data_IF_085741151727
#
_entry.id   IF_085741151727
#
_cell.length_a   1.000
_cell.length_b   1.000
_cell.length_c   1.000
_cell.angle_alpha   90.00
_cell.angle_beta   90.00
_cell.angle_gamma   90.00
#
_symmetry.space_group_name_H-M   'P 1'
#
loop_
_entity.id
_entity.type
_entity.pdbx_description
1 polymer ?
#
# COMPACT_ATOMS: atom_id res chain seq x y z
N UNK A 1 -21.16 15.55 -1.36
CA UNK A 1 -19.76 14.93 -2.65
C UNK A 1 -18.80 14.30 -2.24
N UNK A 2 -19.13 13.21 -2.90
CA UNK A 2 -18.86 11.90 -2.77
C UNK A 2 -17.14 11.92 -3.56
N UNK A 3 -16.36 11.96 -2.66
CA UNK A 3 -15.09 12.48 -3.12
C UNK A 3 -14.03 11.24 -3.88
N UNK A 4 -14.58 11.30 -5.12
CA UNK A 4 -13.86 10.19 -6.05
C UNK A 4 -12.22 10.08 -6.29
N UNK A 5 -11.55 10.27 -4.85
CA UNK A 5 -10.41 10.07 -5.17
C UNK A 5 -9.61 8.47 -5.77
N UNK A 6 -10.83 7.94 -5.76
CA UNK A 6 -10.87 6.71 -6.79
C UNK A 6 -10.35 6.53 -8.26
N UNK A 7 -10.62 7.86 -8.65
CA UNK A 7 -10.34 7.96 -10.22
C UNK A 7 -9.61 9.25 -10.46
N UNK A 8 -8.83 9.66 -9.34
CA UNK A 8 -7.39 9.88 -9.38
C UNK A 8 -6.24 9.17 -9.79
N UNK A 9 -5.72 9.65 -10.59
CA UNK A 9 -4.21 9.38 -10.33
C UNK A 9 -3.34 9.19 -9.56
N UNK A 10 -2.02 8.48 -9.25
CA UNK A 10 -1.45 8.60 -8.13
C UNK A 10 -0.55 10.04 -8.01
N UNK A 11 -0.29 10.61 -9.31
CA UNK A 11 0.59 12.04 -9.32
C UNK A 11 -0.75 13.16 -9.18
N UNK A 12 -1.28 12.70 -9.26
CA UNK A 12 -3.03 13.91 -9.18
C UNK A 12 -3.11 13.55 -7.31
N UNK A 13 -3.28 12.81 -7.30
CA UNK A 13 -3.34 12.58 -5.26
C UNK A 13 -2.17 13.01 -4.57
N UNK A 14 -0.97 12.98 -5.13
CA UNK A 14 0.17 13.54 -4.75
C UNK A 14 0.68 15.24 -5.00
N UNK A 15 -0.52 15.53 -6.15
CA UNK A 15 -0.55 17.07 -6.27
C UNK A 15 -1.33 18.05 -5.61
N UNK A 16 -2.57 17.07 -5.37
CA UNK A 16 -3.73 17.32 -4.55
C UNK A 16 -3.19 17.39 -2.88
N UNK A 17 -2.19 16.31 -2.42
CA UNK A 17 -1.73 16.53 -0.93
C UNK A 17 -0.63 17.85 -1.15
N UNK A 18 0.22 17.97 -1.95
CA UNK A 18 1.25 19.41 -1.98
C UNK A 18 0.61 20.80 -1.91
N UNK A 19 -0.76 20.94 -2.39
CA UNK A 19 -1.67 21.88 -2.09
C UNK A 19 -2.67 22.04 -1.08
N UNK A 20 -2.01 20.98 -0.26
CA UNK A 20 -2.82 20.95 1.57
C UNK A 20 -4.67 20.21 0.98
N UNK A 21 -5.13 19.95 -0.28
CA UNK A 21 -6.21 19.60 -0.17
C UNK A 21 -6.87 18.71 -0.24
N UNK A 22 -5.57 17.41 0.25
CA UNK A 22 -6.31 16.03 0.23
C UNK A 22 -5.17 15.75 1.80
N UNK A 23 -5.35 15.19 2.41
CA UNK A 23 -4.62 15.23 4.03
C UNK A 23 -4.42 13.46 3.79
N UNK A 24 -3.24 12.84 4.24
CA UNK A 24 -2.49 11.44 3.59
C UNK A 24 -3.39 10.31 4.45
N UNK A 25 -3.98 10.78 5.64
CA UNK A 25 -4.13 10.09 6.78
C UNK A 25 -5.91 9.81 6.19
N UNK A 26 -6.25 10.85 5.79
CA UNK A 26 -7.84 10.63 5.48
C UNK A 26 -8.05 9.83 3.84
N UNK A 27 -7.18 10.07 3.44
CA UNK A 27 -6.62 9.12 1.84
C UNK A 27 -6.66 8.05 2.14
N UNK A 28 -6.02 7.55 3.37
CA UNK A 28 -5.17 6.36 3.45
C UNK A 28 -6.62 5.49 4.36
N UNK A 29 -7.14 6.46 5.17
CA UNK A 29 -8.75 5.55 5.43
C UNK A 29 -9.49 5.63 4.68
N UNK A 30 -9.30 6.07 3.68
CA UNK A 30 -10.71 6.15 2.31
C UNK A 30 -10.41 4.44 1.90
N UNK A 31 -9.02 4.51 1.33
CA UNK A 31 -8.70 3.14 0.57
C UNK A 31 -8.75 1.91 1.33
N UNK A 32 -8.40 1.90 2.81
CA UNK A 32 -8.54 1.36 4.25
C UNK A 32 -10.19 0.41 4.27
N UNK A 33 -11.41 1.75 3.84
CA UNK A 33 -12.75 1.20 4.24
C UNK A 33 -13.16 0.79 3.15
N UNK A 34 -12.54 1.29 2.13
CA UNK A 34 -13.00 1.04 0.41
C UNK A 34 -12.35 -0.71 0.03
N UNK A 35 -11.27 -1.01 0.83
CA UNK A 35 -11.08 -2.73 0.67
C UNK A 35 -12.05 -3.69 1.30
N UNK A 36 -11.96 -2.98 2.80
CA UNK A 36 -12.49 -4.07 3.80
C UNK A 36 -14.13 -3.76 3.32
N UNK A 37 -14.72 -3.12 2.91
CA UNK A 37 -15.99 -3.01 2.54
C UNK A 37 -16.19 -3.09 0.90
N UNK A 38 -15.37 -4.13 0.18
CA UNK A 38 -15.33 -4.71 -1.07
C UNK A 38 -15.93 -6.09 -0.46
N UNK A 39 -17.08 -6.67 -1.49
CA UNK A 39 -17.12 -7.73 -1.31
C UNK A 39 -16.16 -8.86 -1.71
N UNK A 40 -15.58 -8.45 -2.67
CA UNK A 40 -14.35 -9.02 -3.38
C UNK A 40 -13.09 -8.61 -2.76
N UNK A 41 -13.02 -7.73 -1.57
CA UNK A 41 -11.77 -7.58 -0.61
C UNK A 41 -10.64 -8.48 -0.74
N UNK A 42 -11.41 -9.65 0.20
CA UNK A 42 -10.62 -10.74 0.01
C UNK A 42 -10.59 -11.82 -0.75
N UNK A 43 -10.31 -11.46 -1.75
CA UNK A 43 -10.00 -12.44 -3.18
C UNK A 43 -9.14 -11.84 -3.81
N UNK A 44 -8.83 -9.84 -3.49
CA UNK A 44 -7.84 -9.10 -4.43
C UNK A 44 -6.95 -9.18 -3.75
N UNK A 45 -7.46 -9.17 -1.96
CA UNK A 45 -6.33 -8.71 -0.83
C UNK A 45 -5.93 -9.57 -0.32
N UNK A 46 -4.78 -10.30 -0.25
CA UNK A 46 -4.34 -11.88 0.69
C UNK A 46 -3.90 -10.95 2.07
N UNK A 47 -3.47 -10.17 2.22
CA UNK A 47 -3.79 -9.32 3.53
C UNK A 47 -3.50 -7.95 3.72
N UNK A 48 -4.04 -6.66 4.71
CA UNK A 48 -3.94 -5.54 4.58
C UNK A 48 -3.34 -5.33 6.14
N UNK A 49 -2.33 -4.30 5.30
CA UNK A 49 -1.30 -3.37 6.72
C UNK A 49 -2.06 -2.65 7.27
N UNK A 50 -3.14 -2.11 8.24
CA UNK A 50 -3.61 -0.96 8.69
C UNK A 50 -2.89 -0.47 9.83
N UNK A 51 -2.54 -0.56 10.43
CA UNK A 51 -1.66 -0.11 11.67
C UNK A 51 0.04 0.59 10.99
N UNK A 52 0.44 -0.37 9.76
CA UNK A 52 1.72 0.47 9.26
C UNK A 52 1.03 1.59 8.37
N UNK A 53 -0.11 1.35 7.43
CA UNK A 53 -0.77 2.23 6.85
C UNK A 53 -0.87 3.28 7.28
N UNK A 54 -1.59 3.59 8.51
CA UNK A 54 -1.63 4.85 9.41
C UNK A 54 -0.69 5.32 9.78
N UNK A 55 0.36 4.95 10.75
CA UNK A 55 1.64 5.16 11.27
C UNK A 55 2.70 5.99 9.85
N UNK A 56 2.49 5.30 8.68
CA UNK A 56 3.27 6.02 7.58
C UNK A 56 2.21 7.46 7.28
N UNK A 57 0.98 7.25 7.20
CA UNK A 57 -0.03 8.29 7.04
C UNK A 57 0.43 9.57 7.93
N UNK A 58 0.47 9.25 8.83
CA UNK A 58 0.28 10.43 9.75
C UNK A 58 1.83 10.95 10.27
N UNK A 59 2.81 10.53 9.40
CA UNK A 59 4.07 10.66 9.62
C UNK A 59 4.37 11.41 8.00
N UNK A 60 3.47 11.41 6.96
CA UNK A 60 3.36 11.74 5.01
C UNK A 60 2.38 13.16 6.17
N UNK A 61 1.33 13.14 6.71
CA UNK A 61 0.94 14.31 6.86
C UNK A 61 1.37 15.47 7.44
N UNK A 62 2.23 15.11 8.42
CA UNK A 62 3.67 15.84 9.46
C UNK A 62 4.54 16.73 8.37
N UNK A 63 5.00 15.58 7.13
CA UNK A 63 5.28 16.03 6.41
C UNK A 63 5.17 17.15 5.50
N UNK A 64 3.86 17.22 5.08
CA UNK A 64 3.16 17.62 3.92
C UNK A 64 2.47 19.06 5.02
N UNK A 65 2.08 18.81 6.06
CA UNK A 65 2.22 20.22 6.87
C UNK A 65 3.18 21.21 7.07
N UNK A 66 4.33 20.68 7.29
CA UNK A 66 5.93 21.40 7.32
C UNK A 66 6.35 21.61 6.18
N UNK A 67 5.79 21.34 5.43
CA UNK A 67 6.46 21.39 3.90
C UNK A 67 8.48 20.89 3.69
N UNK A 68 8.36 19.47 4.16
CA UNK A 68 9.38 18.74 4.30
C UNK A 68 8.69 17.70 3.41
N UNK A 69 7.57 17.16 2.73
CA UNK A 69 7.68 16.14 1.93
C UNK A 69 8.90 15.33 1.05
N UNK A 70 9.42 14.47 1.16
CA UNK A 70 10.24 13.32 0.21
C UNK A 70 10.28 13.62 -1.68
N UNK A 71 9.04 13.66 -1.65
CA UNK A 71 8.91 13.85 -3.77
C UNK A 71 7.74 14.03 -4.48
N UNK A 72 7.32 13.63 -5.38
CA UNK A 72 5.57 14.33 -5.57
C UNK A 72 4.99 12.62 -4.71
N UNK A 73 5.32 11.87 -4.39
CA UNK A 73 4.20 10.65 -4.63
C UNK A 73 4.46 10.57 -2.32
N UNK A 74 5.03 11.81 -2.26
CA UNK A 74 5.07 11.32 -0.83
C UNK A 74 3.13 11.54 -0.02
N UNK A 75 2.79 10.50 0.79
CA UNK A 75 1.70 10.25 1.21
C UNK A 75 0.50 9.64 0.55
N UNK A 76 1.23 9.03 -0.92
CA UNK A 76 0.15 8.45 -1.57
C UNK A 76 0.22 7.25 -1.13
N UNK A 77 -0.79 6.22 -0.91
CA UNK A 77 -0.98 4.67 -0.83
C UNK A 77 -1.06 3.88 -2.04
N UNK A 78 -0.72 3.22 -1.78
CA UNK A 78 -0.03 1.76 -2.36
C UNK A 78 -0.41 0.80 -1.91
N UNK A 79 -0.46 -0.63 -3.07
CA UNK A 79 -0.45 -1.65 -2.62
C UNK A 79 0.02 -2.72 -3.39
N UNK A 80 0.79 -3.29 -2.54
CA UNK A 80 1.91 -4.43 -3.08
C UNK A 80 1.55 -5.86 -3.41
N UNK A 81 2.06 -6.76 -4.54
CA UNK A 81 2.00 -8.14 -4.63
C UNK A 81 3.00 -9.11 -3.34
N UNK A 82 1.76 -10.46 -3.12
CA UNK A 82 2.72 -10.90 -1.77
C UNK A 82 3.60 -11.88 -2.44
N UNK A 83 4.46 -11.34 -3.43
CA UNK A 83 5.40 -11.84 -3.26
C UNK A 83 6.53 -11.27 -3.06
N UNK A 84 6.50 -9.72 -2.63
CA UNK A 84 7.37 -8.79 -1.99
C UNK A 84 7.29 -9.27 -0.37
N UNK A 85 8.44 -9.30 0.11
CA UNK A 85 8.55 -9.46 1.76
C UNK A 85 8.33 -7.93 2.11
N UNK A 86 7.54 -8.40 3.07
CA UNK A 86 7.22 -7.17 3.89
C UNK A 86 7.52 -7.53 5.54
N UNK A 87 8.19 -6.65 6.24
CA UNK A 87 8.78 -7.28 7.58
C UNK A 87 7.65 -7.15 8.69
N UNK A 88 7.52 -8.28 9.29
CA UNK A 88 6.55 -8.88 10.24
C UNK A 88 5.43 -9.26 9.54
N UNK A 89 5.33 -9.18 8.34
CA UNK A 89 3.49 -9.81 8.17
C UNK A 89 4.03 -11.08 7.04
N UNK A 90 3.07 -11.94 6.98
CA UNK A 90 3.19 -13.49 6.27
C UNK A 90 3.22 -13.05 5.06
N UNK A 91 4.02 -13.46 4.28
CA UNK A 91 4.82 -13.34 2.91
C UNK A 91 4.87 -14.93 2.03
N UNK A 92 3.89 -15.41 1.84
CA UNK A 92 3.46 -16.78 1.10
C UNK A 92 3.88 -16.98 -0.65
N UNK A 93 3.80 -15.58 -0.89
CA UNK A 93 3.65 -15.59 -2.70
C UNK A 93 2.86 -16.66 -3.57
N UNK A 94 2.19 -16.58 -2.44
CA UNK A 94 0.86 -17.97 -3.29
C UNK A 94 1.24 -19.57 -3.30
N UNK A 95 2.71 -19.77 -2.66
CA UNK A 95 3.32 -21.18 -2.45
C UNK A 95 3.04 -21.88 -0.73
N UNK A 96 2.47 -23.16 -1.32
CA UNK A 96 2.18 -23.53 0.02
C UNK A 96 3.65 -24.13 0.74
N UNK A 97 4.96 -24.00 0.27
CA UNK A 97 5.82 -24.30 0.59
C UNK A 97 6.35 -23.01 1.37
N UNK A 98 5.95 -21.70 1.43
CA UNK A 98 6.33 -20.56 2.17
C UNK A 98 5.18 -20.00 2.81
N UNK A 99 3.75 -21.23 3.24
CA UNK A 99 3.50 -20.98 4.04
C UNK A 99 3.31 -20.52 5.79
N UNK A 100 2.93 -19.43 6.42
CA UNK A 100 3.05 -18.87 7.57
C UNK A 100 4.97 -18.43 7.50
N UNK A 101 5.58 -18.08 6.70
CA UNK A 101 7.08 -17.45 6.45
C UNK A 101 6.39 -15.84 6.53
N UNK A 102 7.07 -15.04 7.34
CA UNK A 102 7.16 -13.79 8.17
C UNK A 102 9.02 -13.56 7.98
N UNK A 103 8.99 -12.71 7.31
CA UNK A 103 9.94 -11.97 6.78
C UNK A 103 10.36 -11.00 7.83
N UNK A 104 11.79 -10.59 8.25
CA UNK A 104 11.94 -10.08 9.18
C UNK A 104 12.64 -8.76 8.56
N UNK A 105 12.45 -8.35 7.13
CA UNK A 105 13.29 -7.41 6.56
C UNK A 105 11.81 -6.86 5.36
N UNK A 106 11.84 -6.04 4.93
CA UNK A 106 11.16 -5.22 3.59
C UNK A 106 12.04 -5.40 2.55
N UNK A 107 11.08 -6.17 1.21
CA UNK A 107 12.15 -5.79 0.23
C UNK A 107 12.70 -4.50 -0.53
N UNK A 108 13.45 -4.79 -1.20
CA UNK A 108 14.43 -3.79 -1.51
C UNK A 108 13.38 -2.87 -1.86
N UNK A 109 12.37 -2.99 -3.10
CA UNK A 109 11.61 -1.82 -3.78
C UNK A 109 10.61 -1.64 -2.82
N UNK A 110 10.14 -1.79 -1.81
CA UNK A 110 9.32 -1.69 -0.82
C UNK A 110 9.98 -0.71 0.54
N UNK A 111 11.34 -1.46 0.83
CA UNK A 111 12.56 -0.07 1.23
C UNK A 111 12.12 1.36 0.93
N UNK A 112 12.49 1.28 -0.71
CA UNK A 112 12.97 2.72 -1.78
C UNK A 112 11.40 3.07 -1.61
N UNK A 113 10.10 2.46 -1.80
CA UNK A 113 8.70 2.93 -1.60
C UNK A 113 8.47 3.36 -0.32
N UNK A 114 8.53 3.18 0.69
CA UNK A 114 8.63 3.76 2.29
C UNK A 114 9.46 4.77 2.04
N UNK A 115 10.70 5.10 1.68
CA UNK A 115 11.70 5.83 1.80
C UNK A 115 11.39 7.27 0.93
N UNK A 116 10.55 7.24 0.02
CA UNK A 116 10.03 7.90 -0.91
C UNK A 116 8.62 8.33 -0.14
N UNK A 117 7.84 7.70 0.39
CA UNK A 117 7.13 8.25 1.40
C UNK A 117 5.51 7.75 1.20
N UNK A 118 5.71 6.69 0.26
CA UNK A 118 4.28 6.32 -0.13
C UNK A 118 4.07 5.05 1.09
N UNK A 119 2.53 5.10 1.17
CA UNK A 119 1.72 4.12 1.95
C UNK A 119 1.52 2.79 2.05
N UNK A 120 2.20 1.89 2.77
CA UNK A 120 1.88 0.25 1.92
C UNK A 120 0.24 0.19 2.80
N UNK A 121 -0.58 -0.20 1.75
CA UNK A 121 -1.78 -0.32 2.50
C UNK A 121 -2.11 -2.00 2.61
N UNK A 122 -1.24 -2.72 1.91
CA UNK A 122 -1.22 -4.40 2.33
C UNK A 122 -1.04 -4.95 0.91
N UNK A 123 -0.68 -6.00 0.52
CA UNK A 123 -1.06 -6.83 -0.43
C UNK A 123 -1.63 -7.77 -1.00
N UNK A 124 -1.53 -7.61 -2.32
CA UNK A 124 -2.96 -8.43 -3.63
C UNK A 124 -2.47 -9.72 -3.48
N UNK A 125 -3.46 -10.81 -3.81
CA UNK A 125 -3.11 -12.12 -3.56
C UNK A 125 -2.44 -12.20 -4.84
N UNK A 126 -1.42 -13.29 -4.85
CA UNK A 126 -0.84 -13.96 -5.60
C UNK A 126 -1.38 -15.44 -6.12
N UNK A 127 -1.98 -15.17 -7.76
CA UNK A 127 -2.59 -16.43 -8.55
C UNK A 127 -1.37 -17.49 -8.10
N UNK A 128 -1.46 -18.92 -7.75
CA UNK A 128 -0.57 -19.81 -7.68
C UNK A 128 -0.04 -19.98 -9.07
N UNK A 129 1.67 -19.59 -8.87
CA UNK A 129 1.96 -20.28 -10.22
C UNK A 129 2.06 -21.34 -10.51
N UNK A 130 0.75 -21.73 -11.29
CA UNK A 130 1.33 -22.97 -12.49
C UNK A 130 2.18 -22.29 -13.65
N UNK A 131 3.56 -22.69 -13.45
CA UNK A 131 4.27 -23.62 -14.46
C UNK A 131 3.70 -23.65 -15.82
N UNK A 132 3.19 -23.19 -16.89
CA UNK A 132 2.74 -24.07 -17.64
C UNK A 132 3.89 -24.13 -18.51
N UNK A 133 4.36 -25.33 -18.57
CA UNK A 133 5.47 -25.42 -18.93
C UNK A 133 5.20 -25.85 -20.32
N UNK A 134 5.16 -24.90 -21.42
CA UNK A 134 4.79 -25.29 -22.85
C UNK A 134 5.85 -26.15 -23.25
N UNK A 135 5.25 -27.65 -23.01
CA UNK A 135 6.01 -28.43 -24.31
C UNK A 135 5.73 -28.52 -25.57
#
# INVERSE_FOLDING_TARGET
MTKTWASLTAAELGQQIDKGRINPVELTEFFLDAIEGATVGARIYARTTPDRARAEAMAAASRAKTGVRRGPLDGVPISWKDLFDTAGTVTEAGSALLRGRIPDQDAKVLRAATAAGLICLGRHTCPNWRFRVWA
#
